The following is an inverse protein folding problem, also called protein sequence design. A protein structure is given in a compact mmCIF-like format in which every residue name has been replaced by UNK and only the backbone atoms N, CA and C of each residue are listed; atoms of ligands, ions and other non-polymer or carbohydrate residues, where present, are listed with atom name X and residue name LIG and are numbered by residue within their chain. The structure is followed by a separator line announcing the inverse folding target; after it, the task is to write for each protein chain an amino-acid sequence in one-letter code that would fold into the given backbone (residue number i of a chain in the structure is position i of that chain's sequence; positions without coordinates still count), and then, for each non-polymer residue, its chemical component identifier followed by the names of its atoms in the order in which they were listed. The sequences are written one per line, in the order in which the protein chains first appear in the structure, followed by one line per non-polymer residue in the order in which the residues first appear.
data_IF_221552664555
#
_entry.id   IF_221552664555
#
_cell.length_a   1.000
_cell.length_b   1.000
_cell.length_c   1.000
_cell.angle_alpha   90.00
_cell.angle_beta   90.00
_cell.angle_gamma   90.00
#
_symmetry.space_group_name_H-M   'P 1'
#
loop_
_entity.id
_entity.type
_entity.pdbx_description
1 polymer ?
#
# COMPACT_ATOMS: atom_id res chain seq x y z
N UNK A 1 -9.83 3.83 53.85
CA UNK A 1 -10.67 3.22 52.69
C UNK A 1 -9.14 2.54 51.67
N UNK A 2 -8.51 0.97 52.20
CA UNK A 2 -7.84 0.37 51.60
C UNK A 2 -8.30 -0.60 50.82
N UNK A 3 -8.46 0.39 49.18
CA UNK A 3 -9.16 -0.47 48.35
C UNK A 3 -8.52 -1.61 47.65
N UNK A 4 -9.18 -2.37 47.35
CA UNK A 4 -8.07 -4.14 46.72
C UNK A 4 -6.64 -3.50 45.90
N UNK A 5 -6.53 -2.49 45.47
CA UNK A 5 -5.57 -1.85 44.00
C UNK A 5 -4.68 -2.99 44.27
N UNK A 6 -4.45 -3.46 45.12
CA UNK A 6 -2.80 -4.32 44.56
C UNK A 6 -3.67 -6.09 44.05
N UNK A 7 -4.84 -6.23 44.52
CA UNK A 7 -5.36 -7.39 43.92
C UNK A 7 -5.81 -7.03 42.39
N UNK A 8 -6.36 -5.65 41.88
CA UNK A 8 -6.78 -5.10 40.83
C UNK A 8 -5.55 -5.09 39.89
N UNK A 9 -4.66 -4.56 40.06
CA UNK A 9 -3.28 -4.65 39.45
C UNK A 9 -2.63 -6.37 39.02
N UNK A 10 -2.48 -7.28 39.89
CA UNK A 10 -2.73 -8.35 40.01
C UNK A 10 -3.61 -9.05 38.41
N UNK A 11 -4.65 -8.78 39.01
CA UNK A 11 -5.74 -9.47 38.14
C UNK A 11 -5.35 -8.74 36.37
N UNK A 12 -5.37 -7.31 36.47
CA UNK A 12 -5.11 -6.79 34.95
C UNK A 12 -4.01 -7.27 34.68
N UNK A 13 -2.47 -7.62 35.36
CA UNK A 13 -1.44 -8.39 34.44
C UNK A 13 -2.07 -9.46 34.21
N UNK A 14 -2.75 -10.52 34.48
CA UNK A 14 -2.92 -12.04 34.20
C UNK A 14 -4.26 -11.80 33.13
N UNK A 15 -5.02 -11.11 32.85
CA UNK A 15 -5.43 -10.89 32.18
C UNK A 15 -5.41 -10.26 30.71
N UNK A 16 -4.99 -9.33 31.12
CA UNK A 16 -4.03 -9.06 29.61
C UNK A 16 -2.80 -9.98 29.17
N UNK A 17 -1.97 -10.76 30.02
CA UNK A 17 -1.59 -11.36 29.33
C UNK A 17 -2.07 -12.63 28.61
N UNK A 18 -2.98 -12.86 29.85
CA UNK A 18 -4.22 -14.47 29.09
C UNK A 18 -4.81 -13.84 27.45
N UNK A 19 -5.21 -12.53 27.81
CA UNK A 19 -6.19 -12.36 26.62
C UNK A 19 -4.78 -12.24 25.34
N UNK A 20 -3.71 -11.46 25.36
CA UNK A 20 -2.47 -11.59 24.52
C UNK A 20 -2.20 -13.42 23.93
N UNK A 21 -1.93 -13.91 24.93
CA UNK A 21 -1.98 -15.53 24.26
C UNK A 21 -3.43 -15.88 23.60
N UNK A 22 -4.70 -15.37 23.80
CA UNK A 22 -5.75 -15.83 23.20
C UNK A 22 -5.64 -15.77 21.64
N UNK A 23 -5.27 -13.93 21.66
CA UNK A 23 -5.18 -13.35 20.29
C UNK A 23 -4.52 -13.64 19.68
N UNK A 24 -3.17 -14.30 20.06
CA UNK A 24 -2.24 -14.89 18.80
C UNK A 24 -2.44 -16.04 18.57
N UNK A 25 -3.13 -17.24 19.64
CA UNK A 25 -3.31 -18.40 18.93
C UNK A 25 -4.99 -17.91 17.85
N UNK A 26 -5.81 -17.65 18.20
CA UNK A 26 -6.59 -16.83 17.12
C UNK A 26 -6.14 -16.38 16.12
N UNK A 27 -6.00 -15.91 16.01
CA UNK A 27 -4.83 -15.16 14.68
C UNK A 27 -4.10 -15.75 13.80
N UNK A 28 -3.01 -16.41 14.66
CA UNK A 28 -2.48 -17.88 13.92
C UNK A 28 -3.50 -19.02 13.45
N UNK A 29 -4.44 -18.98 14.09
CA UNK A 29 -5.55 -20.30 13.62
C UNK A 29 -6.13 -19.26 12.41
N UNK A 30 -6.66 -18.56 12.50
CA UNK A 30 -7.71 -17.42 11.61
C UNK A 30 -5.98 -17.68 10.54
N UNK A 31 -5.33 -17.46 10.42
CA UNK A 31 -4.03 -16.84 9.21
C UNK A 31 -3.84 -18.44 8.65
N UNK A 32 -3.45 -19.38 9.46
CA UNK A 32 -3.30 -20.89 8.96
C UNK A 32 -4.71 -21.65 8.21
N UNK A 33 -5.50 -21.03 8.78
CA UNK A 33 -6.71 -21.93 8.01
C UNK A 33 -7.80 -21.42 7.52
N UNK A 34 -8.08 -19.85 7.18
CA UNK A 34 -8.68 -18.95 6.20
C UNK A 34 -7.64 -17.97 5.50
N UNK A 35 -6.25 -17.99 5.34
CA UNK A 35 -5.37 -17.30 4.54
C UNK A 35 -5.88 -16.02 4.66
N UNK A 36 -6.33 -15.66 5.62
CA UNK A 36 -5.95 -13.95 5.68
C UNK A 36 -5.15 -13.32 5.53
N UNK A 37 -4.78 -12.35 4.10
CA UNK A 37 -4.00 -11.40 3.89
C UNK A 37 -3.72 -10.55 4.83
N UNK A 38 -2.58 -11.30 5.54
CA UNK A 38 -1.41 -10.65 6.24
C UNK A 38 -0.51 -9.84 5.56
N UNK A 39 0.01 -8.32 6.23
CA UNK A 39 0.74 -7.32 6.01
C UNK A 39 2.31 -8.49 5.57
N UNK A 40 2.61 -8.77 4.27
CA UNK A 40 4.03 -8.85 3.75
C UNK A 40 3.57 -11.01 3.70
N UNK A 41 2.47 -11.03 4.12
CA UNK A 41 2.59 -12.83 3.28
C UNK A 41 0.98 -12.60 2.37
N UNK A 42 0.85 -13.61 1.50
CA UNK A 42 -0.45 -13.71 0.41
C UNK A 42 -0.43 -12.10 -0.35
N UNK A 43 0.14 -11.72 -0.73
CA UNK A 43 0.56 -11.19 -2.32
C UNK A 43 -0.58 -9.97 -1.90
N UNK A 44 -0.74 -8.67 -0.95
CA UNK A 44 -2.08 -7.88 -0.29
C UNK A 44 -1.38 -6.74 -1.08
N UNK A 45 -0.31 -6.74 -2.78
CA UNK A 45 -0.03 -5.29 -3.61
C UNK A 45 -0.04 -5.60 -4.68
N UNK A 46 -0.14 -7.63 -5.05
CA UNK A 46 0.11 -7.97 -5.99
C UNK A 46 -1.60 -8.71 -7.11
N UNK A 47 -2.44 -9.00 -5.94
CA UNK A 47 -3.74 -9.66 -6.47
C UNK A 47 -5.02 -8.58 -6.70
N UNK A 48 -5.20 -7.95 -7.36
CA UNK A 48 -6.51 -7.24 -7.73
C UNK A 48 -7.13 -7.50 -9.07
N UNK A 49 -7.72 -9.06 -8.50
CA UNK A 49 -9.16 -9.82 -9.70
C UNK A 49 -10.58 -9.34 -8.86
N UNK A 50 -10.83 -8.47 -8.63
CA UNK A 50 -12.43 -8.55 -8.76
C UNK A 50 -12.99 -8.27 -6.97
N UNK A 51 -13.34 -7.88 -6.76
CA UNK A 51 -14.67 -7.52 -5.46
C UNK A 51 -14.15 -7.85 -3.92
N UNK A 52 -14.53 -6.82 -3.61
CA UNK A 52 -14.77 -6.73 -1.85
C UNK A 52 -14.25 -6.19 -0.91
N UNK A 53 -14.10 -5.14 -0.52
CA UNK A 53 -14.26 -4.55 1.23
C UNK A 53 -13.44 -4.25 1.59
N UNK A 54 -12.42 -3.31 2.11
CA UNK A 54 -11.94 -3.39 3.75
C UNK A 54 -11.11 -3.03 4.34
N UNK A 55 -9.93 -2.37 4.43
CA UNK A 55 -8.93 -1.91 5.34
C UNK A 55 -7.79 -2.89 6.02
N UNK A 56 -6.76 -2.53 5.75
CA UNK A 56 -5.03 -2.08 6.04
C UNK A 56 -4.61 -3.32 7.02
N UNK A 57 -3.44 -2.66 7.20
CA UNK A 57 -1.81 -1.88 6.84
C UNK A 57 -1.14 -2.70 6.91
N UNK A 58 -0.21 -1.79 6.11
CA UNK A 58 1.43 -2.55 5.78
C UNK A 58 2.61 -2.85 6.71
N UNK A 59 2.98 -4.01 6.11
CA UNK A 59 4.64 -3.89 6.46
C UNK A 59 5.19 -4.24 5.48
N UNK A 60 6.53 -4.20 4.98
CA UNK A 60 7.66 -4.60 3.79
C UNK A 60 7.72 -6.22 4.78
N UNK A 61 8.72 -6.65 3.25
CA UNK A 61 9.88 -7.00 3.19
C UNK A 61 10.33 -8.06 1.71
N UNK A 62 10.95 -7.65 1.34
CA UNK A 62 11.80 -8.47 -0.21
C UNK A 62 11.74 -9.68 -0.02
N UNK A 63 11.85 -9.96 -1.88
CA UNK A 63 12.51 -11.12 -2.21
C UNK A 63 11.59 -12.01 -3.24
N UNK A 64 11.92 -11.59 -4.73
CA UNK A 64 11.41 -12.66 -5.56
C UNK A 64 12.03 -12.54 -7.01
N UNK A 65 12.94 -12.51 -7.52
CA UNK A 65 13.70 -12.28 -8.36
C UNK A 65 13.36 -12.86 -9.97
N UNK A 66 11.69 -12.42 -10.39
CA UNK A 66 10.77 -13.23 -11.45
C UNK A 66 9.90 -12.51 -11.85
N UNK A 67 9.56 -11.16 -11.67
CA UNK A 67 8.83 -10.52 -12.15
C UNK A 67 8.88 -8.82 -12.04
N UNK A 68 10.23 -8.45 -11.89
CA UNK A 68 10.38 -7.57 -13.05
C UNK A 68 10.31 -6.65 -13.82
N UNK A 69 10.26 -7.69 -15.00
CA UNK A 69 9.66 -7.35 -16.34
C UNK A 69 8.21 -6.85 -16.34
N UNK A 70 7.32 -7.57 -15.52
CA UNK A 70 5.75 -6.91 -15.44
C UNK A 70 5.78 -6.10 -14.99
N UNK A 71 6.34 -5.61 -13.56
CA UNK A 71 6.30 -4.64 -12.68
C UNK A 71 6.87 -3.06 -13.81
N UNK A 72 8.13 -3.55 -14.04
CA UNK A 72 9.19 -2.48 -15.20
C UNK A 72 7.71 -2.31 -16.20
N UNK A 73 7.43 -3.04 -16.81
CA UNK A 73 6.18 -2.29 -17.41
C UNK A 73 5.44 -1.72 -17.16
N UNK A 74 4.35 -1.88 -16.24
CA UNK A 74 3.37 -1.21 -15.46
C UNK A 74 4.07 0.06 -15.19
N UNK A 75 5.31 0.20 -14.39
CA UNK A 75 6.16 1.58 -14.03
C UNK A 75 5.88 2.30 -15.09
N UNK A 76 6.59 1.73 -16.51
CA UNK A 76 6.86 2.32 -17.34
C UNK A 76 5.75 2.73 -18.04
N UNK A 77 4.72 2.09 -18.12
CA UNK A 77 2.88 2.72 -18.32
C UNK A 77 2.69 3.53 -17.92
N UNK A 78 3.14 4.04 -16.38
CA UNK A 78 2.44 4.98 -15.52
C UNK A 78 2.83 6.03 -15.90
N UNK A 79 4.55 6.30 -15.91
CA UNK A 79 5.54 7.23 -16.51
C UNK A 79 4.69 8.08 -17.65
N UNK A 80 4.46 6.77 -18.71
CA UNK A 80 3.89 7.43 -19.97
C UNK A 80 2.33 7.83 -19.72
N UNK A 81 1.75 7.89 -19.11
CA UNK A 81 0.57 8.17 -18.32
C UNK A 81 1.08 9.57 -17.87
N UNK A 82 1.92 9.75 -17.52
CA UNK A 82 2.61 11.05 -16.90
C UNK A 82 2.88 12.58 -18.02
N UNK A 83 2.61 11.17 -19.39
CA UNK A 83 3.28 12.27 -20.05
C UNK A 83 5.25 11.93 -20.50
N UNK A 84 5.68 11.23 -19.81
CA UNK A 84 6.95 10.74 -20.15
C UNK A 84 8.17 10.98 -19.07
N UNK A 85 9.34 10.79 -18.64
CA UNK A 85 10.20 10.89 -17.80
C UNK A 85 10.06 12.81 -17.96
N UNK A 86 10.23 13.04 -18.18
CA UNK A 86 10.88 14.67 -18.99
C UNK A 86 9.35 15.98 -18.49
N UNK A 87 8.45 15.30 -18.55
CA UNK A 87 7.30 15.77 -18.04
C UNK A 87 6.90 15.70 -16.14
N UNK A 88 7.94 14.58 -16.03
CA UNK A 88 7.47 14.79 -14.08
C UNK A 88 8.95 15.41 -13.49
N UNK A 89 8.31 16.15 -12.92
CA UNK A 89 9.31 17.24 -11.79
C UNK A 89 9.28 16.74 -10.38
N UNK A 90 8.82 15.69 -9.85
CA UNK A 90 8.62 15.37 -8.42
C UNK A 90 7.81 14.78 -8.63
N UNK A 91 8.29 12.95 -7.58
CA UNK A 91 7.16 11.94 -7.11
C UNK A 91 7.51 11.88 -5.69
N UNK A 92 6.58 12.11 -5.04
CA UNK A 92 6.07 11.67 -3.55
C UNK A 92 5.16 10.78 -3.32
N UNK A 93 4.46 10.06 -2.58
CA UNK A 93 3.83 8.70 -2.36
C UNK A 93 3.78 9.07 -0.72
N UNK A 94 2.19 9.25 -0.57
CA UNK A 94 1.67 8.79 1.17
C UNK A 94 1.30 7.42 1.44
N UNK A 95 0.73 7.21 2.15
CA UNK A 95 0.42 5.57 2.78
C UNK A 95 -0.61 5.10 1.59
N UNK A 96 -1.24 5.87 1.09
CA UNK A 96 -2.50 5.44 -0.28
C UNK A 96 -2.28 5.70 -1.43
N UNK A 97 -1.29 7.11 -1.73
CA UNK A 97 -1.66 8.45 -2.50
C UNK A 97 -0.39 8.34 -3.07
N UNK A 98 -0.05 8.61 -4.51
CA UNK A 98 0.98 8.92 -5.34
C UNK A 98 0.66 10.28 -5.77
N UNK A 99 1.94 11.24 -5.69
CA UNK A 99 1.86 12.22 -5.45
C UNK A 99 2.79 12.73 -6.62
N UNK A 100 2.37 13.29 -8.20
CA UNK A 100 3.23 13.46 -8.79
C UNK A 100 2.87 15.01 -9.27
N UNK A 101 4.11 15.91 -9.02
CA UNK A 101 4.01 17.19 -10.26
C UNK A 101 4.41 17.42 -11.20
N UNK A 102 3.76 17.32 -12.07
CA UNK A 102 3.75 17.59 -13.38
C UNK A 102 4.35 19.11 -14.74
N UNK A 103 4.91 18.78 -15.48
CA UNK A 103 5.24 20.19 -16.00
C UNK A 103 4.08 20.76 -16.78
N UNK A 104 3.33 19.76 -17.90
CA UNK A 104 2.38 20.17 -18.33
C UNK A 104 1.43 18.96 -18.30
N UNK A 105 0.25 19.67 -17.90
CA UNK A 105 -0.89 18.79 -17.37
C UNK A 105 -1.58 18.00 -18.74
N UNK A 106 -1.46 18.84 -20.42
CA UNK A 106 -2.17 18.28 -21.54
C UNK A 106 -1.28 17.20 -21.53
N UNK A 107 -0.55 16.45 -21.09
CA UNK A 107 0.26 15.65 -21.32
C UNK A 107 -0.21 13.95 -20.98
N UNK A 108 -0.88 14.47 -19.71
CA UNK A 108 -1.63 13.69 -18.75
C UNK A 108 -2.88 12.71 -19.55
N UNK A 109 -2.45 11.33 -19.57
CA UNK A 109 -3.45 10.53 -20.20
C UNK A 109 -4.65 10.50 -19.24
N UNK A 110 -5.70 10.21 -19.68
CA UNK A 110 -6.88 10.75 -19.44
C UNK A 110 -7.34 9.52 -18.16
N UNK A 111 -8.52 9.87 -17.54
CA UNK A 111 -8.65 8.92 -15.98
C UNK A 111 -9.25 7.78 -16.03
N UNK A 112 -9.68 7.51 -17.77
CA UNK A 112 -9.95 5.71 -17.84
C UNK A 112 -8.20 5.30 -17.96
N UNK A 113 -7.30 5.85 -18.42
CA UNK A 113 -5.94 5.28 -18.57
C UNK A 113 -5.90 4.58 -17.12
N UNK A 114 -6.00 5.22 -16.30
CA UNK A 114 -5.01 5.07 -14.83
C UNK A 114 -5.88 4.09 -14.22
N UNK A 115 -7.27 4.22 -14.39
CA UNK A 115 -7.54 2.66 -14.46
C UNK A 115 -7.47 1.49 -14.49
N UNK A 116 -7.35 1.50 -15.32
CA UNK A 116 -6.66 0.30 -16.19
C UNK A 116 -5.30 0.34 -15.75
N UNK A 117 -4.27 1.01 -15.59
CA UNK A 117 -3.35 0.66 -14.90
C UNK A 117 -3.66 0.73 -13.32
N UNK A 118 -4.48 0.29 -12.61
CA UNK A 118 -4.93 -0.51 -11.39
C UNK A 118 -5.01 1.16 -10.43
N UNK A 119 -5.19 1.99 -10.73
CA UNK A 119 -5.57 3.39 -9.62
C UNK A 119 -7.35 3.21 -9.51
N UNK A 120 -7.48 3.42 -8.40
CA UNK A 120 -8.97 3.30 -7.76
C UNK A 120 -9.63 5.16 -8.17
N UNK A 121 -8.36 6.09 -8.12
CA UNK A 121 -9.08 7.45 -8.58
C UNK A 121 -7.73 8.32 -8.98
N UNK A 122 -8.28 9.24 -9.66
CA UNK A 122 -7.00 10.11 -9.84
C UNK A 122 -7.50 11.33 -9.62
N UNK A 123 -6.90 12.52 -9.37
CA UNK A 123 -7.08 14.01 -8.56
C UNK A 123 -6.25 14.48 -9.33
N UNK A 124 -6.42 15.79 -9.79
CA UNK A 124 -6.07 16.86 -10.67
C UNK A 124 -6.07 18.01 -10.24
N UNK A 125 -4.91 18.31 -9.66
CA UNK A 125 -5.23 19.98 -9.08
C UNK A 125 -3.83 20.94 -9.79
N UNK A 126 -3.99 21.11 -11.11
CA UNK A 126 -3.21 21.99 -11.60
C UNK A 126 -2.10 20.98 -11.93
N UNK A 127 -0.97 21.58 -11.69
CA UNK A 127 0.57 20.89 -12.12
C UNK A 127 0.62 19.50 -11.23
N UNK A 128 -0.76 19.39 -9.96
CA UNK A 128 -0.46 18.20 -8.65
C UNK A 128 -1.37 17.58 -9.42
N UNK A 129 -0.55 16.19 -10.01
CA UNK A 129 -0.77 15.08 -9.82
C UNK A 129 -1.35 13.85 -8.77
N UNK A 130 -2.74 13.51 -8.56
CA UNK A 130 -2.92 12.42 -7.53
C UNK A 130 -3.20 11.71 -7.71
N UNK A 131 -2.89 10.07 -7.59
CA UNK A 131 -3.34 8.93 -8.19
C UNK A 131 -3.62 7.78 -7.05
N UNK A 132 -4.31 7.15 -6.45
CA UNK A 132 -5.08 6.65 -5.42
C UNK A 132 -4.56 4.88 -6.27
N UNK A 133 -3.64 4.72 -5.41
CA UNK A 133 -2.83 3.12 -6.03
C UNK A 133 -3.64 2.20 -4.11
N UNK A 134 -3.36 2.97 -3.60
CA UNK A 134 -3.53 1.88 -2.10
C UNK A 134 -2.18 2.13 -1.40
N UNK A 135 -2.51 0.81 -0.90
CA UNK A 135 -0.46 0.60 0.07
C UNK A 135 0.58 0.39 -0.81
N UNK A 136 0.47 0.01 -2.14
CA UNK A 136 1.30 -0.18 -3.19
C UNK A 136 2.20 1.26 -3.90
N UNK A 137 1.63 2.40 -3.45
CA UNK A 137 1.42 3.81 -3.71
C UNK A 137 3.40 3.92 -3.38
N UNK A 138 3.63 3.77 -2.05
CA UNK A 138 4.86 3.85 -1.64
C UNK A 138 5.74 2.24 -2.96
N UNK A 139 5.47 1.66 -2.46
CA UNK A 139 6.84 1.02 -3.90
C UNK A 139 6.57 1.08 -5.06
N UNK A 140 5.61 1.85 -5.82
CA UNK A 140 5.33 2.81 -7.21
C UNK A 140 6.11 3.33 -7.49
N UNK A 141 6.39 4.90 -6.40
CA UNK A 141 7.62 5.79 -6.06
C UNK A 141 8.37 5.03 -5.94
N UNK A 142 9.00 3.97 -6.01
CA UNK A 142 10.31 3.56 -5.33
C UNK A 142 10.95 2.94 -6.75
N UNK A 143 9.95 2.42 -7.15
CA UNK A 143 10.22 1.95 -8.53
C UNK A 143 10.36 3.00 -9.66
N UNK A 144 9.41 4.27 -9.71
CA UNK A 144 9.72 5.17 -9.96
C UNK A 144 10.97 6.21 -10.42
N UNK A 145 11.35 6.29 -9.29
CA UNK A 145 11.92 7.28 -8.69
C UNK A 145 13.53 5.99 -9.23
N UNK A 146 14.11 4.48 -9.23
CA UNK A 146 14.79 3.60 -9.88
C UNK A 146 15.07 3.63 -11.06
N UNK A 147 13.74 3.72 -12.16
CA UNK A 147 13.65 3.74 -13.13
C UNK A 147 13.99 5.14 -14.17
N UNK A 148 13.99 6.61 -12.87
CA UNK A 148 14.10 7.53 -13.70
C UNK A 148 15.51 7.95 -13.20
N UNK A 149 16.27 7.10 -12.20
CA UNK A 149 17.72 7.51 -11.84
C UNK A 149 17.99 8.42 -11.63
N UNK A 150 16.98 8.83 -10.52
CA UNK A 150 16.75 9.95 -9.52
C UNK A 150 17.17 9.57 -8.26
#
# INVERSE_FOLDING_TARGET
MKAGLWLDVVNYIWVTLAFAVIMYFVANFMIKRFKFATPGRLGNYTDFDGEGEEAAPSTATTAGNADASDNDKLVWNIISAFGGQENITEVDACMTRLRVTVKDETKVAEDKKWSTLGARGVIRKGKGIQVVYGPQADVLKSDIIDLLGK
#
